data_IF_837948132865
#
_entry.id   IF_837948132865
#
_cell.length_a   1.000
_cell.length_b   1.000
_cell.length_c   1.000
_cell.angle_alpha   90.00
_cell.angle_beta   90.00
_cell.angle_gamma   90.00
#
_symmetry.space_group_name_H-M   'P 1'
#
loop_
_entity.id
_entity.type
_entity.pdbx_description
1 polymer ?
#
# COMPACT_ATOMS: atom_id res chain seq x y z
N UNK A 1 14.01 9.67 16.07
CA UNK A 1 12.66 9.36 15.18
C UNK A 1 12.66 8.71 14.25
N UNK A 2 11.85 7.18 13.67
CA UNK A 2 12.11 6.80 12.12
C UNK A 2 10.14 7.59 11.84
N UNK A 3 10.90 8.72 10.75
CA UNK A 3 9.79 9.18 10.20
C UNK A 3 8.98 8.07 8.96
N UNK A 4 8.22 7.56 9.16
CA UNK A 4 7.42 6.75 8.14
C UNK A 4 5.91 7.83 7.22
N UNK A 5 5.80 7.43 5.70
CA UNK A 5 4.83 7.55 5.17
C UNK A 5 3.76 6.72 5.51
N UNK A 6 2.65 6.87 6.16
CA UNK A 6 1.21 6.17 5.41
C UNK A 6 0.18 6.73 4.71
N UNK A 7 0.40 5.56 3.74
CA UNK A 7 0.11 5.86 2.08
C UNK A 7 -1.00 5.62 1.98
N UNK A 8 -2.92 6.06 1.97
CA UNK A 8 -3.85 5.27 1.44
C UNK A 8 -3.67 5.40 -0.15
N UNK A 9 -3.61 4.36 -0.37
CA UNK A 9 -3.89 4.33 -1.98
C UNK A 9 -5.05 4.56 -2.80
N UNK A 10 -6.40 4.15 -1.87
CA UNK A 10 -7.54 4.78 -2.20
C UNK A 10 -8.64 3.77 -1.06
N UNK A 11 -9.75 3.56 -1.21
CA UNK A 11 -10.74 3.67 -0.11
C UNK A 11 -11.42 2.25 -0.27
N UNK A 12 -11.49 1.70 -1.36
CA UNK A 12 -12.03 0.42 -1.67
C UNK A 12 -11.45 -0.45 -1.37
N UNK A 13 -12.28 -1.34 -0.49
CA UNK A 13 -12.43 -2.84 0.01
C UNK A 13 -13.40 -3.85 0.17
N UNK A 14 -12.50 -5.15 -0.25
CA UNK A 14 -13.47 -6.24 -0.39
C UNK A 14 -13.61 -7.01 0.95
N UNK A 15 -13.98 -5.93 1.93
CA UNK A 15 -14.44 -6.74 3.52
C UNK A 15 -15.28 -5.39 3.61
N UNK A 16 -16.28 -5.88 5.09
CA UNK A 16 -16.93 -4.94 5.60
C UNK A 16 -17.09 -4.45 7.09
N UNK A 17 -15.72 -4.42 7.34
CA UNK A 17 -16.03 -5.00 9.05
C UNK A 17 -16.30 -3.55 9.81
N UNK A 18 -16.90 -4.63 10.86
CA UNK A 18 -18.12 -3.97 12.03
C UNK A 18 -17.36 -2.50 12.31
N UNK A 19 -15.95 -2.78 13.04
CA UNK A 19 -15.16 -1.41 13.18
C UNK A 19 -14.39 -0.69 12.31
N UNK A 20 -14.44 -0.74 11.11
CA UNK A 20 -14.07 0.10 10.00
C UNK A 20 -14.48 1.66 10.84
N UNK A 21 -13.13 2.24 10.44
CA UNK A 21 -13.42 3.91 10.63
C UNK A 21 -13.40 4.39 9.34
N UNK A 22 -12.94 3.42 8.07
CA UNK A 22 -13.41 4.14 6.76
C UNK A 22 -14.91 3.89 6.56
N UNK A 23 -15.68 5.05 6.22
CA UNK A 23 -16.89 4.52 5.53
C UNK A 23 -17.21 3.83 4.52
N UNK A 24 -17.66 3.18 3.94
CA UNK A 24 -18.50 2.72 2.55
C UNK A 24 -18.86 3.80 1.84
N UNK A 25 -18.00 3.66 0.85
CA UNK A 25 -18.03 4.73 -0.03
C UNK A 25 -19.23 3.84 -1.56
N UNK A 26 -19.28 4.13 -1.73
CA UNK A 26 -19.97 4.25 -3.14
C UNK A 26 -19.11 4.48 -4.79
N UNK A 27 -18.63 5.48 -4.55
CA UNK A 27 -17.68 6.31 -4.98
C UNK A 27 -16.15 6.10 -5.02
N UNK A 28 -15.67 5.06 -4.38
CA UNK A 28 -14.31 5.30 -3.50
C UNK A 28 -13.27 5.90 -4.13
N UNK A 29 -12.67 7.05 -4.17
CA UNK A 29 -11.88 8.45 -4.83
C UNK A 29 -10.18 7.27 -4.51
N UNK A 30 -9.73 6.35 -5.55
CA UNK A 30 -8.86 5.46 -5.53
C UNK A 30 -7.16 7.06 -5.83
N UNK A 31 -6.56 6.53 -5.26
CA UNK A 31 -5.22 7.60 -5.86
C UNK A 31 -5.09 7.44 -7.44
N UNK A 32 -4.59 7.77 -7.89
CA UNK A 32 -4.06 7.73 -9.72
C UNK A 32 -2.41 7.27 -9.67
N UNK A 33 -1.83 6.60 -9.75
CA UNK A 33 -0.46 6.59 -10.25
C UNK A 33 0.44 7.41 -10.29
N UNK A 34 0.29 8.65 -10.49
CA UNK A 34 0.58 10.10 -10.69
C UNK A 34 0.54 10.37 -9.17
N UNK A 35 -0.17 10.39 -8.78
CA UNK A 35 -0.61 11.11 -7.16
C UNK A 35 0.21 10.11 -6.67
N UNK A 36 0.31 8.75 -6.45
CA UNK A 36 1.04 8.06 -5.48
C UNK A 36 2.60 8.28 -5.94
N UNK A 37 3.01 8.70 -7.04
CA UNK A 37 4.33 8.91 -7.28
C UNK A 37 4.63 9.97 -7.08
N UNK A 38 3.81 10.73 -6.94
CA UNK A 38 3.97 12.77 -6.43
C UNK A 38 4.19 12.52 -4.76
N UNK A 39 3.40 11.76 -4.08
CA UNK A 39 3.54 11.65 -2.27
C UNK A 39 4.94 10.74 -2.11
N UNK A 40 5.09 9.36 -2.81
CA UNK A 40 6.33 8.87 -2.36
C UNK A 40 7.37 9.66 -3.10
N UNK A 41 7.60 10.89 -3.84
CA UNK A 41 8.51 11.27 -4.05
C UNK A 41 8.75 12.47 -3.27
N UNK A 42 7.72 13.17 -2.58
CA UNK A 42 7.66 14.16 -1.46
C UNK A 42 8.46 13.22 -0.46
N UNK A 43 7.97 12.31 0.20
CA UNK A 43 7.97 11.74 1.40
C UNK A 43 10.15 11.32 1.21
N UNK A 44 10.84 10.77 -0.29
CA UNK A 44 11.67 10.86 0.04
C UNK A 44 12.56 12.00 -0.09
N UNK A 45 12.34 13.41 -0.58
CA UNK A 45 12.96 14.78 -0.17
C UNK A 45 12.87 15.19 1.48
N UNK A 46 11.62 14.25 1.93
CA UNK A 46 12.02 14.87 3.15
C UNK A 46 12.73 14.08 4.06
N UNK A 47 13.52 12.60 3.50
CA UNK A 47 14.27 11.94 4.45
C UNK A 47 13.26 10.70 4.90
N UNK A 48 12.29 10.11 4.42
CA UNK A 48 11.10 9.27 4.88
C UNK A 48 11.77 7.80 3.79
N UNK A 49 12.47 6.85 4.68
CA UNK A 49 13.13 5.84 3.87
C UNK A 49 11.79 4.17 4.49
N UNK A 50 11.02 5.00 4.98
CA UNK A 50 9.46 3.33 5.75
C UNK A 50 8.18 4.42 4.87
N UNK A 51 7.83 3.38 3.72
CA UNK A 51 6.16 3.62 3.13
C UNK A 51 5.37 2.17 3.85
N UNK A 52 4.28 2.92 4.40
CA UNK A 52 3.24 2.02 4.68
C UNK A 52 2.10 2.52 3.87
N UNK A 53 2.01 1.13 2.79
CA UNK A 53 1.06 0.83 1.42
C UNK A 53 -0.50 0.53 2.73
N UNK A 54 -1.74 1.54 2.84
CA UNK A 54 -2.62 1.62 3.30
C UNK A 54 -3.81 2.14 2.63
N UNK A 55 -5.10 2.16 3.63
CA UNK A 55 -6.76 3.07 2.68
C UNK A 55 -7.75 1.65 2.91
N UNK A 56 -8.40 1.42 1.84
CA UNK A 56 -9.24 0.02 1.91
C UNK A 56 -8.38 -0.92 2.32
N UNK A 57 -8.17 -1.88 0.86
CA UNK A 57 -7.64 -3.09 0.48
C UNK A 57 -6.77 -2.80 -0.29
N UNK A 58 -5.00 -2.91 -0.23
CA UNK A 58 -4.51 -2.29 -0.96
C UNK A 58 -4.45 -3.65 -2.32
N UNK A 59 -4.27 -4.77 -1.80
CA UNK A 59 -4.55 -6.14 -2.82
C UNK A 59 -5.58 -6.24 -3.69
N UNK A 60 -6.64 -5.53 -3.54
CA UNK A 60 -7.47 -5.48 -5.01
C UNK A 60 -7.32 -4.62 -6.10
N UNK A 61 -6.52 -3.55 -5.92
CA UNK A 61 -5.56 -3.10 -6.82
C UNK A 61 -4.90 -3.50 -8.36
N UNK A 62 -5.32 -3.03 -9.80
CA UNK A 62 -4.65 -4.15 -10.18
C UNK A 62 -3.37 -3.75 -10.53
N UNK A 63 -2.84 -2.60 -10.17
CA UNK A 63 -1.10 -1.97 -10.04
C UNK A 63 -0.41 -1.82 -8.83
N UNK A 64 -0.84 -2.52 -7.65
CA UNK A 64 -0.26 -2.96 -6.30
C UNK A 64 1.00 -3.39 -6.89
N UNK A 65 1.59 -3.97 -7.95
CA UNK A 65 2.50 -4.45 -8.14
C UNK A 65 3.53 -3.34 -9.31
N UNK A 66 3.02 -2.77 -9.43
CA UNK A 66 3.42 -1.00 -9.73
C UNK A 66 4.10 -0.31 -8.97
N UNK A 67 2.95 -0.02 -8.40
CA UNK A 67 3.36 0.79 -7.07
C UNK A 67 4.22 -0.01 -5.94
N UNK A 68 4.04 -0.94 -5.50
CA UNK A 68 5.56 -1.45 -5.24
C UNK A 68 6.72 -1.79 -5.77
N UNK A 69 7.03 -1.70 -6.99
CA UNK A 69 7.96 -1.54 -7.88
C UNK A 69 8.88 -0.26 -7.73
N UNK A 70 7.43 0.70 -8.09
CA UNK A 70 8.06 2.19 -7.64
C UNK A 70 8.40 2.75 -6.66
N UNK A 71 7.98 2.11 -5.26
CA UNK A 71 8.58 2.26 -3.70
C UNK A 71 10.49 1.55 -3.59
N UNK A 72 10.51 0.44 -4.47
CA UNK A 72 11.83 -0.28 -4.36
C UNK A 72 12.59 0.90 -5.58
N UNK A 73 11.75 0.91 -6.35
CA UNK A 73 13.16 1.82 -7.22
C UNK A 73 13.05 3.46 -6.58
N UNK A 74 12.07 3.74 -5.72
CA UNK A 74 12.71 5.28 -5.15
C UNK A 74 13.84 4.89 -3.67
N UNK A 75 14.17 3.96 -3.59
CA UNK A 75 15.02 3.07 -2.21
C UNK A 75 14.26 3.57 -1.13
N UNK A 76 13.04 3.03 -1.23
CA UNK A 76 12.65 2.52 0.50
C UNK A 76 12.73 1.70 1.00
N UNK A 77 13.43 1.93 2.73
CA UNK A 77 13.96 0.41 3.09
C UNK A 77 13.34 -0.62 3.66
N UNK A 78 11.84 0.31 4.13
CA UNK A 78 10.87 -0.48 5.05
C UNK A 78 9.61 -0.27 3.86
N UNK A 79 9.43 -0.97 3.38
CA UNK A 79 7.98 -1.12 2.54
C UNK A 79 6.88 -2.44 2.57
N UNK A 80 6.32 -1.55 3.76
CA UNK A 80 4.72 -2.33 4.42
C UNK A 80 3.68 -2.30 3.86
N UNK A 81 3.45 -3.48 3.30
CA UNK A 81 2.01 -3.72 3.18
C UNK A 81 0.64 -4.20 4.45
N UNK A 82 0.01 -2.96 4.70
CA UNK A 82 -1.12 -3.18 5.33
C UNK A 82 -2.37 -3.80 4.51
N UNK A 83 -3.34 -5.05 4.97
CA UNK A 83 -4.00 -6.10 4.13
C UNK A 83 -4.59 -6.59 5.79
N UNK A 84 -6.03 -7.04 4.90
CA UNK A 84 -6.72 -8.20 5.40
C UNK A 84 -6.32 -9.21 5.42
N UNK A 85 -5.00 -9.69 4.45
CA UNK A 85 -4.59 -10.67 4.48
C UNK A 85 -4.84 -11.81 3.97
N UNK A 86 -6.57 -11.81 3.02
CA UNK A 86 -7.29 -12.19 2.36
C UNK A 86 -6.57 -13.04 1.28
N UNK A 87 -5.68 -12.21 0.26
CA UNK A 87 -4.94 -12.29 -0.73
C UNK A 87 -3.97 -12.85 -0.04
N UNK A 88 -3.19 -13.00 0.70
CA UNK A 88 -2.11 -14.04 0.99
C UNK A 88 -2.75 -15.44 1.05
N UNK A 89 -3.35 -15.85 1.10
CA UNK A 89 -4.17 -17.35 1.28
C UNK A 89 -3.22 -17.73 -0.02
N UNK A 90 -3.61 -16.79 -1.31
CA UNK A 90 -2.64 -17.60 -2.78
C UNK A 90 -1.26 -17.42 -2.21
N UNK A 91 -0.19 -18.72 -2.68
CA UNK A 91 0.98 -18.77 -1.92
C UNK A 91 2.10 -17.98 -3.08
N UNK A 92 0.96 -17.96 -4.62
CA UNK A 92 2.02 -17.51 -5.40
C UNK A 92 1.66 -15.55 -6.07
N UNK A 93 0.48 -15.32 -5.29
CA UNK A 93 0.50 -13.64 -5.00
C UNK A 93 1.03 -13.56 -3.82
N UNK A 94 1.18 -14.27 -2.61
CA UNK A 94 2.35 -13.58 -1.73
C UNK A 94 3.83 -13.68 -2.24
N UNK A 95 4.42 -14.52 -2.57
CA UNK A 95 5.66 -15.01 -3.55
C UNK A 95 6.09 -13.44 -4.54
N UNK A 96 4.60 -13.33 -5.01
CA UNK A 96 5.30 -12.00 -5.35
C UNK A 96 4.89 -10.41 -5.38
N UNK A 97 4.25 -10.53 -3.99
CA UNK A 97 4.45 -8.59 -3.64
C UNK A 97 5.71 -9.16 -2.71
N UNK A 98 6.48 -10.13 -2.14
CA UNK A 98 7.92 -10.05 -2.12
C UNK A 98 8.91 -9.86 -2.32
N UNK A 99 8.49 -11.26 -3.78
CA UNK A 99 9.83 -9.95 -5.16
C UNK A 99 9.62 -8.71 -5.69
N UNK A 100 8.50 -8.19 -5.68
CA UNK A 100 8.19 -7.09 -6.31
C UNK A 100 8.97 -6.08 -5.17
N UNK A 101 8.76 -5.91 -3.89
CA UNK A 101 9.31 -5.30 -2.66
C UNK A 101 9.06 -5.12 -1.39
N UNK A 102 7.92 -6.13 -1.22
CA UNK A 102 7.47 -5.71 0.19
C UNK A 102 8.39 -6.66 1.10
N UNK A 103 8.47 -6.20 2.32
CA UNK A 103 9.53 -6.83 3.09
C UNK A 103 9.09 -6.52 4.61
N UNK A 104 7.46 -5.70 4.65
CA UNK A 104 6.97 -5.45 6.21
C UNK A 104 5.28 -6.19 5.99
N UNK A 105 4.86 -6.91 6.58
CA UNK A 105 3.24 -6.91 6.80
C UNK A 105 2.53 -7.05 7.99
N UNK A 106 1.92 -6.05 8.16
CA UNK A 106 0.30 -5.83 8.65
C UNK A 106 -0.63 -6.79 8.66
N UNK A 107 -0.78 -7.52 9.04
CA UNK A 107 -2.44 -8.33 8.73
C UNK A 107 -3.10 -8.42 9.74
#
# INVERSE_FOLDING_TARGET
>A
MIRGLFLPLGYLCNNNCIHCFLPYQDNPLNKTLEQIKKDLLKAKSMGIDRVSLTGGEPTIRKDIFEIIHLCKKLEFDIIQLQTNGRMLSYKNFCDKLIKSGVNDFAV
#
